data_IF_072238460404
#
_entry.id   IF_072238460404
#
_cell.length_a   1.000
_cell.length_b   1.000
_cell.length_c   1.000
_cell.angle_alpha   90.00
_cell.angle_beta   90.00
_cell.angle_gamma   90.00
#
_symmetry.space_group_name_H-M   'P 1'
#
loop_
_entity.id
_entity.type
_entity.pdbx_description
1 polymer ?
#
# COMPACT_ATOMS: atom_id res chain seq x y z
N UNK A 1 16.80 -6.91 5.46
CA UNK A 1 17.11 -6.81 4.15
C UNK A 1 15.26 -7.27 3.83
N UNK A 2 14.40 -6.31 3.47
CA UNK A 2 12.96 -7.29 2.70
C UNK A 2 12.97 -8.07 2.19
N UNK A 3 12.23 -9.01 2.10
CA UNK A 3 12.03 -9.80 0.83
C UNK A 3 11.55 -9.38 -0.09
N UNK A 4 11.35 -10.50 -1.61
CA UNK A 4 10.28 -10.14 -2.47
C UNK A 4 8.96 -9.54 -2.51
N UNK A 5 8.69 -10.12 -1.10
CA UNK A 5 6.72 -9.81 -0.60
C UNK A 5 6.97 -8.40 -0.43
N UNK A 6 7.62 -8.49 0.65
CA UNK A 6 7.80 -7.00 1.36
C UNK A 6 8.35 -5.81 0.80
N UNK A 7 8.85 -6.18 -0.14
CA UNK A 7 9.09 -5.09 -1.03
C UNK A 7 8.32 -4.69 -2.20
N UNK A 8 7.36 -5.53 -2.34
CA UNK A 8 6.03 -5.05 -3.20
C UNK A 8 5.15 -4.75 -2.66
N UNK A 9 4.78 -4.83 -1.55
CA UNK A 9 3.89 -4.27 -0.61
C UNK A 9 4.12 -2.82 0.14
N UNK A 10 5.75 -2.66 0.24
CA UNK A 10 5.92 -1.13 0.38
C UNK A 10 6.04 -0.47 -0.82
N UNK A 11 6.58 -0.44 -2.11
CA UNK A 11 6.41 0.03 -3.07
C UNK A 11 4.68 0.02 -3.62
N UNK A 12 3.44 -0.72 -3.36
CA UNK A 12 2.51 -0.28 -3.28
C UNK A 12 1.47 0.43 -2.71
N UNK A 13 2.17 0.71 -1.03
CA UNK A 13 1.52 1.85 0.05
C UNK A 13 2.47 2.88 -0.36
N UNK A 14 3.95 3.18 -0.58
CA UNK A 14 4.15 3.92 -1.44
C UNK A 14 3.43 4.88 -2.43
N UNK A 15 3.16 4.34 -3.61
CA UNK A 15 2.44 4.78 -4.63
C UNK A 15 1.04 5.17 -4.46
N UNK A 16 0.68 4.34 -3.51
CA UNK A 16 -0.67 4.43 -3.03
C UNK A 16 -0.72 5.68 -2.22
N UNK A 17 0.06 6.37 -1.54
CA UNK A 17 0.20 7.76 -1.04
C UNK A 17 0.77 8.47 -1.45
N UNK A 18 1.64 8.53 -2.64
CA UNK A 18 1.81 9.76 -3.36
C UNK A 18 1.57 10.01 -4.52
N UNK A 19 1.20 9.14 -5.33
CA UNK A 19 0.63 9.12 -6.87
C UNK A 19 -0.04 7.62 -7.21
N UNK A 20 -1.30 7.71 -7.13
CA UNK A 20 -2.28 6.35 -6.61
C UNK A 20 -2.66 6.26 -8.21
N UNK A 21 -2.31 6.78 -8.91
CA UNK A 21 -2.46 6.58 -10.87
C UNK A 21 -1.35 5.81 -11.40
N UNK A 22 -0.39 5.86 -10.39
CA UNK A 22 1.40 4.51 -10.84
C UNK A 22 0.86 2.98 -10.17
N UNK A 23 -0.31 2.91 -9.36
CA UNK A 23 -0.80 1.47 -9.07
C UNK A 23 -1.15 0.98 -10.60
N UNK A 24 -0.14 0.51 -11.27
CA UNK A 24 -0.75 0.22 -12.86
C UNK A 24 -0.39 -1.21 -12.70
N UNK A 25 -0.91 -1.72 -14.06
CA UNK A 25 -1.09 -3.21 -13.92
C UNK A 25 0.44 -4.45 -14.07
N UNK A 26 1.66 -3.68 -14.06
CA UNK A 26 2.80 -4.09 -13.69
C UNK A 26 3.03 -4.20 -12.41
N UNK A 27 2.47 -2.91 -11.14
CA UNK A 27 2.91 -3.33 -9.86
C UNK A 27 1.64 -4.48 -9.49
N UNK A 28 0.14 -4.89 -9.83
CA UNK A 28 -0.87 -5.32 -9.61
C UNK A 28 0.11 -6.92 -9.84
N UNK A 29 0.28 -6.99 -11.21
CA UNK A 29 0.72 -8.25 -11.51
C UNK A 29 2.20 -8.32 -10.74
N UNK A 30 2.96 -8.23 -10.38
CA UNK A 30 4.36 -8.07 -8.95
C UNK A 30 3.75 -8.51 -7.96
N UNK A 31 2.03 -7.88 -7.19
CA UNK A 31 1.42 -7.84 -6.13
C UNK A 31 0.95 -9.51 -6.32
N UNK A 32 0.15 -9.64 -7.26
CA UNK A 32 -0.11 -11.45 -7.63
C UNK A 32 1.19 -12.41 -7.47
N UNK A 33 1.60 -12.10 -8.09
CA UNK A 33 2.75 -13.05 -7.53
C UNK A 33 3.31 -13.53 -6.35
N UNK A 34 2.91 -12.52 -5.30
CA UNK A 34 3.64 -12.76 -4.27
C UNK A 34 2.52 -12.58 -3.20
N UNK A 35 0.97 -12.35 -3.22
CA UNK A 35 0.22 -12.43 -2.70
C UNK A 35 -1.03 -13.17 -3.39
N UNK A 36 -2.26 -13.68 -2.51
CA UNK A 36 -3.13 -14.36 -2.80
C UNK A 36 -4.26 -12.73 -2.89
N UNK A 37 -5.36 -13.22 -4.22
CA UNK A 37 -6.15 -12.18 -4.01
C UNK A 37 -6.86 -11.49 -2.54
N UNK A 38 -7.20 -12.29 -1.56
CA UNK A 38 -7.43 -12.06 -0.06
C UNK A 38 -6.61 -11.26 0.39
N UNK A 39 -5.52 -11.49 0.15
CA UNK A 39 -4.04 -11.14 1.03
C UNK A 39 -4.11 -9.48 0.33
N UNK A 40 -4.07 -9.61 -0.86
CA UNK A 40 -4.08 -8.34 -1.60
C UNK A 40 -5.13 -7.31 -1.34
N UNK A 41 -6.44 -7.36 -0.76
CA UNK A 41 -7.56 -6.82 -0.33
C UNK A 41 -7.23 -6.47 0.89
N UNK A 42 -6.43 -7.12 1.56
CA UNK A 42 -6.48 -7.03 2.88
C UNK A 42 -4.90 -6.14 3.15
N UNK A 43 -4.01 -5.97 2.28
CA UNK A 43 -3.05 -5.15 2.43
C UNK A 43 -3.68 -3.20 1.69
N UNK A 44 -4.48 -3.67 0.51
CA UNK A 44 -4.89 -2.83 0.42
C UNK A 44 -5.65 -1.81 1.39
N UNK A 45 -6.61 -2.43 2.10
CA UNK A 45 -7.60 -2.13 3.30
C UNK A 45 -6.72 -1.33 4.46
N UNK A 46 -5.48 -2.18 4.87
CA UNK A 46 -4.87 -1.71 5.85
C UNK A 46 -3.96 -0.54 5.32
N UNK A 47 -3.45 -0.34 4.02
CA UNK A 47 -2.81 0.39 3.98
C UNK A 47 -3.80 1.79 3.53
N UNK A 48 -4.67 1.79 3.19
CA UNK A 48 -5.38 2.89 2.98
C UNK A 48 -6.04 3.89 4.35
N UNK A 49 -6.17 2.94 5.27
CA UNK A 49 -6.95 2.83 6.79
C UNK A 49 -4.98 3.71 7.23
N UNK A 50 -4.39 3.28 7.34
CA UNK A 50 -2.88 3.96 8.02
C UNK A 50 -2.75 5.20 7.27
N UNK A 51 -2.44 5.14 5.90
CA UNK A 51 -2.40 6.70 5.49
C UNK A 51 -3.93 7.41 5.10
N UNK A 52 -4.85 7.51 5.28
CA UNK A 52 -5.90 8.00 5.86
C UNK A 52 -5.60 8.40 7.18
N UNK A 53 -5.69 7.71 8.31
CA UNK A 53 -5.48 7.92 9.52
C UNK A 53 -4.11 9.23 9.82
N UNK A 54 -3.07 8.69 8.87
CA UNK A 54 -2.01 9.22 9.17
C UNK A 54 -2.00 10.78 8.99
N UNK A 55 -3.06 11.64 7.78
CA UNK A 55 -3.54 12.15 7.30
C UNK A 55 -4.60 13.10 8.34
N UNK A 56 -5.53 12.53 8.64
CA UNK A 56 -6.32 12.89 9.91
C UNK A 56 -5.44 13.25 11.04
N UNK A 57 -4.68 12.53 11.61
CA UNK A 57 -3.69 13.04 12.69
C UNK A 57 -2.94 14.20 12.58
N UNK A 58 -2.50 14.34 10.90
CA UNK A 58 -1.65 15.50 10.54
C UNK A 58 -2.70 17.20 10.82
N UNK A 59 -4.21 16.74 10.26
CA UNK A 59 -4.62 18.21 9.93
C UNK A 59 -5.92 18.30 12.21
N UNK A 60 -5.38 17.39 12.75
CA UNK A 60 -6.08 17.28 14.27
C UNK A 60 -4.74 17.95 14.92
N UNK A 61 -3.79 17.96 14.43
CA UNK A 61 -2.44 18.28 15.03
C UNK A 61 -1.90 17.52 16.51
N UNK A 62 -2.08 16.22 16.32
CA UNK A 62 -1.70 14.46 17.44
C UNK A 62 -0.68 14.15 17.12
N UNK A 63 0.36 14.59 16.39
CA UNK A 63 1.22 13.69 16.13
C UNK A 63 2.02 13.43 17.07
#
# INVERSE_FOLDING_TARGET
MLSARERAAVRFAEKMAVDHHKVDDALWAELRAHFSEAEIIELATHATLYIGFGRLNEIIGIQ
#
